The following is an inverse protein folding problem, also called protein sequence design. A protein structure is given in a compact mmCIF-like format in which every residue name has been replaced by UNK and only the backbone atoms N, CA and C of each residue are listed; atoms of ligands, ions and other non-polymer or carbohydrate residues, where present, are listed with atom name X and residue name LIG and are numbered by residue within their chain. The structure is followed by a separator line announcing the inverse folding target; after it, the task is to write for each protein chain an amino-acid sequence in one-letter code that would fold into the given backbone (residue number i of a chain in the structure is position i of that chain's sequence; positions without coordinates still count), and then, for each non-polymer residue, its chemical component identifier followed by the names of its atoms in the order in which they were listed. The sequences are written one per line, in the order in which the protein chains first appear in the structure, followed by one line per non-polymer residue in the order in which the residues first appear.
data_IF_094045073150
#
_entry.id   IF_094045073150
#
_cell.length_a   1.000
_cell.length_b   1.000
_cell.length_c   1.000
_cell.angle_alpha   90.00
_cell.angle_beta   90.00
_cell.angle_gamma   90.00
#
_symmetry.space_group_name_H-M   'P 1'
#
loop_
_entity.id
_entity.type
_entity.pdbx_description
1 polymer ?
#
# COMPACT_ATOMS: atom_id res chain seq x y z
N UNK A 1 47.15 -22.47 -37.75
CA UNK A 1 46.35 -22.34 -38.33
C UNK A 1 45.54 -21.58 -36.78
N UNK A 2 45.27 -20.39 -36.93
CA UNK A 2 44.75 -19.32 -35.99
C UNK A 2 43.27 -19.23 -35.99
N UNK A 3 42.86 -19.55 -34.98
CA UNK A 3 41.34 -19.25 -34.35
C UNK A 3 40.59 -18.42 -33.83
N UNK A 4 39.76 -17.43 -34.30
CA UNK A 4 39.32 -16.14 -33.64
C UNK A 4 38.00 -17.08 -33.19
N UNK A 5 38.25 -16.26 -31.83
CA UNK A 5 37.04 -16.41 -30.88
C UNK A 5 36.13 -15.50 -30.56
N UNK A 6 34.73 -15.94 -30.95
CA UNK A 6 34.20 -14.23 -31.20
C UNK A 6 33.65 -14.26 -30.12
N UNK A 7 33.64 -12.74 -29.31
CA UNK A 7 33.79 -12.54 -28.37
C UNK A 7 31.97 -11.92 -28.18
N UNK A 8 31.27 -12.36 -28.13
CA UNK A 8 29.66 -12.52 -27.60
C UNK A 8 29.63 -11.32 -26.59
N UNK A 9 29.64 -10.55 -26.00
CA UNK A 9 29.28 -9.00 -25.21
C UNK A 9 28.12 -9.51 -25.26
N UNK A 10 28.13 -10.34 -23.73
CA UNK A 10 26.94 -10.53 -22.75
C UNK A 10 26.78 -8.95 -21.84
N UNK A 11 25.49 -8.13 -23.29
CA UNK A 11 24.96 -7.40 -22.45
C UNK A 11 24.08 -7.55 -21.20
N UNK A 12 24.43 -7.50 -19.85
CA UNK A 12 23.55 -8.16 -18.73
C UNK A 12 22.55 -7.23 -18.55
N UNK A 13 21.60 -7.69 -18.77
CA UNK A 13 20.04 -6.82 -18.73
C UNK A 13 20.01 -6.91 -16.59
N UNK A 14 20.22 -5.87 -16.45
CA UNK A 14 20.05 -5.83 -15.14
C UNK A 14 18.41 -6.20 -14.75
N UNK A 15 17.78 -6.98 -14.77
CA UNK A 15 16.47 -7.06 -14.09
C UNK A 15 16.71 -7.00 -13.19
N UNK A 16 15.41 -5.79 -12.39
CA UNK A 16 15.32 -5.54 -11.00
C UNK A 16 14.80 -6.75 -10.10
N UNK A 17 14.91 -6.58 -8.98
CA UNK A 17 14.73 -7.89 -8.12
C UNK A 17 13.25 -7.64 -8.14
N UNK A 18 12.81 -9.01 -8.15
CA UNK A 18 10.75 -8.83 -8.34
C UNK A 18 10.93 -8.62 -6.47
N UNK A 19 9.93 -7.34 -6.79
CA UNK A 19 9.65 -6.69 -5.38
C UNK A 19 9.12 -8.12 -4.48
N UNK A 20 10.06 -8.89 -3.23
CA UNK A 20 9.50 -10.16 -3.14
C UNK A 20 8.59 -9.22 -1.67
N UNK A 21 7.43 -9.97 -1.47
CA UNK A 21 6.53 -10.10 -0.30
C UNK A 21 7.53 -9.94 0.70
N UNK A 22 7.26 -8.76 1.82
CA UNK A 22 8.48 -8.26 3.10
C UNK A 22 7.35 -8.70 4.07
N UNK A 23 7.36 -9.72 4.55
CA UNK A 23 7.24 -10.77 5.64
C UNK A 23 7.43 -10.02 7.48
N UNK A 24 6.62 -9.47 8.19
CA UNK A 24 6.65 -8.85 8.99
C UNK A 24 5.72 -9.49 10.06
N UNK A 25 5.93 -9.32 11.72
CA UNK A 25 5.88 -9.82 12.94
C UNK A 25 4.70 -8.49 13.26
N UNK A 26 3.54 -9.02 13.02
CA UNK A 26 1.95 -8.32 13.33
C UNK A 26 1.46 -9.36 14.54
N UNK A 27 1.18 -9.26 15.77
CA UNK A 27 0.10 -9.87 16.83
C UNK A 27 0.80 -11.31 17.05
N UNK A 28 2.22 -11.60 16.92
CA UNK A 28 2.25 -12.93 16.82
C UNK A 28 2.06 -14.04 15.89
N UNK A 29 1.52 -12.84 15.04
CA UNK A 29 1.66 -13.64 13.40
C UNK A 29 2.93 -13.42 12.59
N UNK A 30 3.42 -14.20 11.19
CA UNK A 30 4.40 -13.47 10.24
C UNK A 30 3.17 -13.30 9.00
N UNK A 31 3.05 -11.87 8.91
CA UNK A 31 2.46 -11.06 7.92
C UNK A 31 2.58 -10.54 6.60
N UNK A 32 2.34 -10.39 5.51
CA UNK A 32 2.89 -10.00 3.96
C UNK A 32 2.70 -8.37 4.67
N UNK A 33 3.73 -7.50 4.86
CA UNK A 33 3.91 -6.24 4.71
C UNK A 33 3.15 -5.50 3.48
N UNK A 34 3.20 -5.90 2.00
CA UNK A 34 2.79 -5.52 0.77
C UNK A 34 0.77 -6.57 0.94
N UNK A 35 0.47 -7.01 1.43
CA UNK A 35 -0.67 -8.03 1.38
C UNK A 35 -1.91 -7.03 0.64
N UNK A 36 -2.81 -7.40 0.23
CA UNK A 36 -4.20 -7.12 0.09
C UNK A 36 -4.99 -7.22 0.76
N UNK A 37 -6.37 -6.27 1.02
CA UNK A 37 -6.90 -6.35 1.20
C UNK A 37 -8.03 -7.85 2.26
N UNK A 38 -7.55 -8.81 1.88
CA UNK A 38 -8.40 -9.98 2.05
C UNK A 38 -7.39 -11.10 3.05
N UNK A 39 -5.88 -10.57 2.48
CA UNK A 39 -5.26 -11.42 3.98
C UNK A 39 -5.35 -10.82 5.18
N UNK A 40 -5.55 -9.38 5.45
CA UNK A 40 -5.54 -8.54 6.49
C UNK A 40 -6.81 -9.14 7.44
N UNK A 41 -8.38 -9.52 5.84
CA UNK A 41 -9.49 -9.60 6.64
C UNK A 41 -9.60 -10.93 7.60
N UNK A 42 -9.16 -11.49 7.40
CA UNK A 42 -8.28 -13.39 7.40
C UNK A 42 -8.80 -13.36 8.96
N UNK A 43 -8.09 -12.03 9.17
CA UNK A 43 -8.30 -11.80 11.04
C UNK A 43 -9.04 -10.76 11.29
N UNK A 44 -8.86 -9.59 10.32
CA UNK A 44 -9.85 -8.38 10.83
C UNK A 44 -11.06 -8.69 10.55
N UNK A 45 -11.86 -9.57 10.17
CA UNK A 45 -13.54 -9.75 9.93
C UNK A 45 -13.88 -9.73 11.02
N UNK A 46 -13.70 -9.84 12.43
CA UNK A 46 -14.42 -10.52 13.54
C UNK A 46 -14.47 -11.71 13.84
N UNK A 47 -13.71 -12.51 13.78
CA UNK A 47 -13.53 -14.55 13.90
C UNK A 47 -12.52 -14.26 15.07
N UNK A 48 -11.28 -13.58 14.53
CA UNK A 48 -9.85 -14.05 15.24
C UNK A 48 -9.83 -12.43 16.19
N UNK A 49 -10.10 -11.44 15.51
CA UNK A 49 -9.75 -10.29 16.14
C UNK A 49 -10.58 -9.11 16.18
N UNK A 50 -10.14 -7.75 16.78
CA UNK A 50 -11.90 -7.00 16.67
C UNK A 50 -11.88 -6.59 14.99
N UNK A 51 -13.49 -6.48 14.78
CA UNK A 51 -13.48 -6.22 13.21
C UNK A 51 -13.50 -4.94 12.60
N UNK A 52 -12.65 -4.88 11.53
CA UNK A 52 -13.01 -3.45 10.64
C UNK A 52 -13.94 -3.20 10.59
N UNK A 53 -14.76 -2.12 10.13
CA UNK A 53 -16.01 -1.60 10.23
C UNK A 53 -15.59 -1.00 8.19
N UNK A 54 -15.62 -1.51 7.30
CA UNK A 54 -15.39 -1.57 6.00
C UNK A 54 -16.99 -0.91 5.30
N UNK A 55 -16.54 0.13 4.75
CA UNK A 55 -17.56 0.59 4.07
C UNK A 55 -17.39 0.15 2.47
N UNK A 56 -18.70 -0.74 2.24
CA UNK A 56 -18.43 -1.34 0.80
C UNK A 56 -18.93 -0.76 -0.63
N UNK A 57 -20.07 0.18 0.05
CA UNK A 57 -21.26 1.10 -0.88
C UNK A 57 -21.52 2.03 -0.45
N UNK A 58 -21.15 3.03 -1.86
CA UNK A 58 -21.54 4.47 -1.38
C UNK A 58 -21.16 5.18 -0.05
N UNK A 59 -19.47 5.25 -0.27
CA UNK A 59 -18.39 5.66 0.53
C UNK A 59 -17.60 7.10 0.20
N UNK A 60 -17.74 7.64 1.32
CA UNK A 60 -17.21 8.69 1.43
C UNK A 60 -16.04 8.93 2.27
N UNK A 61 -15.23 9.67 1.87
CA UNK A 61 -13.85 9.82 3.34
C UNK A 61 -14.51 9.84 4.43
N UNK A 62 -15.53 10.24 4.96
CA UNK A 62 -15.96 9.98 6.57
C UNK A 62 -16.56 9.07 7.04
N UNK A 63 -16.51 8.15 6.28
CA UNK A 63 -17.32 6.61 6.38
C UNK A 63 -16.20 5.31 7.22
N UNK A 64 -17.02 4.40 7.96
CA UNK A 64 -15.72 3.39 8.03
C UNK A 64 -14.17 3.11 6.97
N UNK A 65 -13.70 2.38 7.10
CA UNK A 65 -12.32 2.24 6.38
C UNK A 65 -12.73 2.08 4.76
N UNK A 66 -13.12 2.94 3.97
CA UNK A 66 -12.67 2.89 2.41
C UNK A 66 -11.40 2.16 2.23
N UNK A 67 -11.03 0.91 1.36
CA UNK A 67 -10.56 0.46 0.58
C UNK A 67 -11.32 -0.63 -0.16
N UNK A 68 -10.48 -0.59 -1.24
CA UNK A 68 -10.02 -1.52 -2.42
C UNK A 68 -11.04 -0.20 -3.55
N UNK A 69 -10.78 0.82 -3.48
CA UNK A 69 -10.75 2.03 -4.25
C UNK A 69 -9.92 2.44 -4.79
N UNK A 70 -10.35 2.88 -6.34
CA UNK A 70 -9.18 3.21 -7.13
C UNK A 70 -8.83 4.85 -6.74
N UNK A 71 -7.53 4.80 -6.45
CA UNK A 71 -7.06 6.26 -6.01
C UNK A 71 -6.25 6.97 -7.81
N UNK A 72 -6.49 8.29 -7.56
CA UNK A 72 -7.50 8.88 -7.21
C UNK A 72 -8.63 8.50 -7.70
N UNK A 73 -9.96 9.16 -7.23
CA UNK A 73 -11.18 8.84 -8.28
C UNK A 73 -11.18 9.49 -9.15
N UNK A 74 -11.64 8.77 -10.26
CA UNK A 74 -11.82 9.74 -11.61
C UNK A 74 -12.78 10.60 -11.24
N UNK A 75 -13.42 10.68 -11.04
CA UNK A 75 -15.00 11.64 -10.86
C UNK A 75 -14.23 13.34 -9.77
N UNK A 76 -13.01 13.02 -9.68
CA UNK A 76 -12.89 14.23 -8.05
C UNK A 76 -11.36 14.17 -8.50
N UNK A 77 -10.67 13.79 -9.54
CA UNK A 77 -9.03 14.33 -9.67
C UNK A 77 -8.56 15.65 -8.99
N UNK A 78 -9.53 16.84 -8.89
CA UNK A 78 -9.04 18.25 -8.76
C UNK A 78 -9.25 18.30 -6.94
N UNK A 79 -9.55 16.84 -6.52
CA UNK A 79 -9.61 17.18 -4.61
C UNK A 79 -8.96 15.87 -4.27
N UNK A 80 -7.80 15.85 -5.14
CA UNK A 80 -6.74 14.74 -4.52
C UNK A 80 -5.07 15.12 -4.88
N UNK A 81 -4.25 14.58 -4.03
CA UNK A 81 -2.81 14.93 -4.44
C UNK A 81 -2.87 13.71 -5.87
N UNK A 82 -1.77 14.06 -6.47
CA UNK A 82 -1.28 12.99 -7.71
C UNK A 82 -0.65 12.03 -7.12
N UNK A 83 -0.82 10.31 -7.38
CA UNK A 83 -0.20 9.35 -6.72
C UNK A 83 1.21 9.47 -6.12
N UNK A 84 2.20 10.05 -6.85
CA UNK A 84 3.45 10.15 -6.68
C UNK A 84 3.94 11.56 -5.59
N UNK A 85 2.71 12.11 -5.70
CA UNK A 85 2.74 12.96 -4.72
C UNK A 85 2.73 12.39 -3.22
N UNK A 86 1.46 11.67 -3.30
CA UNK A 86 0.96 11.02 -2.18
C UNK A 86 1.86 10.22 -1.58
N UNK A 87 2.55 8.92 -2.67
CA UNK A 87 3.34 8.06 -2.70
C UNK A 87 4.61 8.68 -1.77
N UNK A 88 5.09 10.20 -2.02
CA UNK A 88 6.25 10.38 -1.42
C UNK A 88 6.12 11.09 0.29
N UNK A 89 4.39 10.84 0.39
CA UNK A 89 4.48 10.98 1.81
C UNK A 89 4.33 10.28 2.36
N UNK A 90 4.23 9.18 1.89
CA UNK A 90 4.51 7.45 3.11
C UNK A 90 3.07 6.50 2.44
N UNK A 91 2.26 7.48 1.78
CA UNK A 91 1.05 6.38 1.56
C UNK A 91 1.57 5.58 0.12
N UNK A 92 1.08 3.95 -0.10
CA UNK A 92 1.06 3.42 -0.68
C UNK A 92 -0.53 2.96 -1.69
N UNK A 93 -0.29 2.70 -2.68
CA UNK A 93 -1.38 2.12 -3.75
C UNK A 93 -1.25 1.20 -4.34
N UNK A 94 -1.36 0.14 -3.89
CA UNK A 94 -1.09 -1.41 -4.23
C UNK A 94 -2.25 -1.88 -5.20
N UNK A 95 -2.03 -1.99 -6.55
CA UNK A 95 -2.52 -2.12 -7.47
C UNK A 95 -3.03 -1.00 -8.21
N UNK A 96 -2.91 0.07 -7.55
CA UNK A 96 -3.46 1.81 -7.95
C UNK A 96 -4.87 1.91 -6.94
N UNK A 97 -5.11 1.15 -6.01
CA UNK A 97 -5.73 1.23 -4.88
C UNK A 97 -5.61 2.24 -3.52
N UNK A 98 -6.65 2.75 -3.16
CA UNK A 98 -6.65 2.83 -1.48
C UNK A 98 -7.13 1.02 -0.86
N UNK A 99 -6.17 0.61 -0.31
CA UNK A 99 -6.10 -0.40 0.45
C UNK A 99 -5.48 -0.45 2.27
N UNK A 100 -5.67 -1.20 2.67
CA UNK A 100 -5.41 -1.64 4.06
C UNK A 100 -3.64 -0.44 4.43
N UNK A 101 -2.91 -1.51 3.68
CA UNK A 101 -1.77 -0.73 3.71
C UNK A 101 -1.49 0.41 3.34
N UNK A 102 -2.35 1.40 2.42
CA UNK A 102 -2.45 2.80 2.16
C UNK A 102 -2.21 3.44 3.53
N UNK A 103 -2.79 3.10 4.75
CA UNK A 103 -2.97 3.92 5.48
C UNK A 103 -2.18 3.28 6.56
N UNK A 104 -1.99 1.85 6.39
CA UNK A 104 -1.29 1.28 7.60
C UNK A 104 0.12 0.98 7.14
N UNK A 105 1.55 1.15 7.63
CA UNK A 105 2.71 0.52 7.92
C UNK A 105 2.88 -0.46 8.43
N UNK A 106 2.83 -1.51 8.39
CA UNK A 106 3.00 -3.02 9.51
C UNK A 106 4.82 -2.71 10.46
N UNK A 107 5.65 -1.77 9.54
CA UNK A 107 6.98 -1.63 9.46
C UNK A 107 7.10 -0.62 10.86
N UNK A 108 5.82 0.22 11.07
CA UNK A 108 6.01 1.41 11.57
C UNK A 108 5.23 1.15 13.45
N UNK A 109 6.22 0.83 14.24
CA UNK A 109 5.83 0.22 16.09
C UNK A 109 4.48 0.90 16.43
N UNK A 110 4.43 2.43 15.95
CA UNK A 110 3.46 3.31 16.44
C UNK A 110 1.61 2.47 16.91
N UNK A 111 1.53 2.44 17.58
CA UNK A 111 -0.06 2.63 17.73
C UNK A 111 -0.73 2.83 16.49
N UNK A 112 -1.57 1.24 16.17
CA UNK A 112 -1.87 1.48 15.00
C UNK A 112 -1.78 1.34 13.76
N UNK A 113 0.14 0.92 13.69
CA UNK A 113 0.82 1.34 12.49
C UNK A 113 0.57 2.17 11.19
N UNK A 114 0.42 3.05 11.67
CA UNK A 114 -0.08 4.58 10.74
C UNK A 114 1.21 4.80 9.65
N UNK A 115 0.52 4.47 8.13
CA UNK A 115 1.69 5.11 7.20
C UNK A 115 2.40 6.38 7.64
N UNK A 116 1.42 7.54 7.84
CA UNK A 116 1.53 9.05 8.15
C UNK A 116 0.95 9.22 9.71
N UNK A 117 1.48 9.92 10.65
CA UNK A 117 1.20 10.25 12.06
C UNK A 117 -0.27 11.33 11.82
N UNK A 118 -1.49 10.73 12.19
CA UNK A 118 -2.45 11.60 11.76
C UNK A 118 -2.73 12.97 12.61
N UNK A 119 -1.94 13.51 13.39
CA UNK A 119 -2.04 14.78 14.15
C UNK A 119 -2.58 15.60 12.84
N UNK A 120 -3.87 16.28 13.53
CA UNK A 120 -3.64 17.65 12.44
C UNK A 120 -4.62 17.17 11.47
N UNK A 121 -5.15 15.87 11.36
CA UNK A 121 -5.87 15.29 9.62
C UNK A 121 -5.06 15.02 9.40
N UNK A 122 -3.17 15.10 9.11
CA UNK A 122 -2.27 14.67 8.79
C UNK A 122 -1.91 13.46 7.50
N UNK A 123 -2.87 12.52 8.05
CA UNK A 123 -2.78 11.18 7.46
C UNK A 123 -3.98 11.47 5.98
N UNK A 124 -5.02 12.40 6.25
CA UNK A 124 -6.02 12.19 5.31
C UNK A 124 -5.65 13.43 4.30
N UNK A 125 -4.42 14.53 4.38
CA UNK A 125 -4.39 15.27 4.04
C UNK A 125 -2.87 15.13 3.15
N UNK A 126 -2.30 13.68 3.60
CA UNK A 126 -1.57 13.04 2.39
C UNK A 126 -2.03 12.62 1.05
N UNK A 127 -3.62 13.01 0.75
CA UNK A 127 -4.14 12.35 -0.32
C UNK A 127 -5.15 13.30 -0.85
N UNK A 128 -5.57 14.09 0.49
CA UNK A 128 -6.62 15.37 -0.24
C UNK A 128 -6.19 16.66 -0.59
N UNK A 129 -6.39 17.11 -1.20
CA UNK A 129 -6.20 19.16 -1.26
C UNK A 129 -7.23 19.29 -0.42
N UNK A 130 -7.15 20.66 -0.15
CA UNK A 130 -8.07 20.87 1.03
C UNK A 130 -8.76 22.30 -0.05
#
# INVERSE_FOLDING_TARGET
MLQLIPLFSFLAFVVPPPSYAQYVPHHSFMVNNDALSPECLACHDGSLLHPVAICTVNCSYRDPHIIDTPYPPLDKLDSYLPPEIAMSLGIRFPNGLVSCISCHNLLNPARHHLAVNNQGSRLCLSCHVQ
#
